data_IF_464653534965
#
_entry.id   IF_464653534965
#
_cell.length_a   1.000
_cell.length_b   1.000
_cell.length_c   1.000
_cell.angle_alpha   90.00
_cell.angle_beta   90.00
_cell.angle_gamma   90.00
#
_symmetry.space_group_name_H-M   'P 1'
#
loop_
_entity.id
_entity.type
_entity.pdbx_description
1 polymer ?
#
# COMPACT_ATOMS: atom_id res chain seq x y z
N UNK A 1 -12.99 2.44 -15.76
CA UNK A 1 -12.26 3.23 -14.49
C UNK A 1 -11.22 2.84 -13.94
N UNK A 2 -9.95 3.66 -13.77
CA UNK A 2 -8.36 2.94 -13.22
C UNK A 2 -8.39 2.94 -11.93
N UNK A 3 -7.84 2.01 -11.14
CA UNK A 3 -8.07 1.91 -9.91
C UNK A 3 -6.28 2.15 -9.16
N UNK A 4 -6.33 2.63 -8.51
CA UNK A 4 -5.08 2.88 -7.46
C UNK A 4 -4.90 1.80 -5.82
N UNK A 5 -4.18 1.57 -5.62
CA UNK A 5 -4.27 1.10 -4.17
C UNK A 5 -3.03 1.42 -3.47
N UNK A 6 -3.70 1.52 -2.08
CA UNK A 6 -1.91 2.16 -1.08
C UNK A 6 -2.49 0.79 -0.10
N UNK A 7 -1.25 0.41 0.15
CA UNK A 7 -0.40 -0.72 1.18
C UNK A 7 -0.13 -0.14 2.19
N UNK A 8 -0.64 -0.11 3.57
CA UNK A 8 -0.35 0.92 4.28
C UNK A 8 0.45 -0.80 5.74
N UNK A 9 1.64 -0.79 5.47
CA UNK A 9 2.27 -1.79 6.66
C UNK A 9 2.04 -1.36 7.83
N UNK A 10 2.06 -2.21 8.80
CA UNK A 10 1.52 -1.66 10.32
C UNK A 10 2.77 -2.65 10.76
N UNK A 11 3.78 -1.91 11.88
CA UNK A 11 4.87 -2.90 12.68
C UNK A 11 5.64 -2.39 12.38
N UNK A 12 6.73 -2.83 13.29
CA UNK A 12 8.45 -2.69 13.42
C UNK A 12 8.93 -4.08 12.90
N UNK A 13 9.08 -4.16 11.43
CA UNK A 13 9.58 -5.49 10.87
C UNK A 13 10.57 -4.80 9.98
N UNK A 14 12.06 -5.26 10.19
CA UNK A 14 13.30 -4.45 9.25
C UNK A 14 12.95 -3.94 8.45
N UNK A 15 13.62 -2.75 8.24
CA UNK A 15 13.51 -2.21 7.25
C UNK A 15 13.78 -2.53 5.78
N UNK A 16 14.87 -3.64 5.91
CA UNK A 16 15.84 -4.78 4.28
C UNK A 16 14.72 -4.90 3.62
N UNK A 17 13.61 -5.02 3.71
CA UNK A 17 12.77 -5.77 2.74
C UNK A 17 11.43 -5.42 2.62
N UNK A 18 11.48 -4.24 2.42
CA UNK A 18 10.24 -3.34 1.47
C UNK A 18 10.55 -3.66 -0.21
N UNK A 19 10.42 -4.96 -0.42
CA UNK A 19 10.25 -5.52 -1.63
C UNK A 19 9.34 -4.37 -2.84
N UNK A 20 9.79 -4.32 -4.38
CA UNK A 20 9.19 -3.50 -4.96
C UNK A 20 7.53 -3.23 -5.34
N UNK A 21 6.85 -2.43 -4.83
CA UNK A 21 6.03 -2.42 -4.76
C UNK A 21 5.09 -3.41 -5.59
N UNK A 22 5.23 -3.75 -6.88
CA UNK A 22 5.18 -4.75 -7.80
C UNK A 22 4.96 -6.21 -7.32
N UNK A 23 6.00 -6.64 -6.60
CA UNK A 23 6.38 -7.94 -6.11
C UNK A 23 5.04 -8.65 -4.76
N UNK A 24 4.94 -7.05 -4.04
CA UNK A 24 4.30 -7.28 -2.37
C UNK A 24 3.04 -7.12 -3.26
N UNK A 25 2.89 -6.31 -3.97
CA UNK A 25 1.01 -6.50 -4.78
C UNK A 25 0.52 -8.00 -5.58
N UNK A 26 1.64 -8.75 -6.34
CA UNK A 26 1.63 -9.74 -6.52
C UNK A 26 1.42 -11.05 -5.57
N UNK A 27 2.15 -10.84 -4.43
CA UNK A 27 2.43 -11.42 -3.47
C UNK A 27 1.23 -11.63 -2.69
N UNK A 28 0.34 -10.17 -2.67
CA UNK A 28 -1.33 -10.03 -1.89
C UNK A 28 -2.43 -10.07 -2.98
N UNK A 29 -2.28 -10.73 -4.17
CA UNK A 29 -3.08 -11.13 -5.14
C UNK A 29 -3.75 -9.68 -5.26
N UNK A 30 -3.59 -8.52 -5.26
CA UNK A 30 -3.77 -6.86 -5.58
C UNK A 30 -3.33 -7.12 -7.04
N UNK A 31 -5.11 -6.17 -7.80
CA UNK A 31 -5.72 -6.09 -8.48
C UNK A 31 -5.62 -4.77 -9.16
N UNK A 32 -4.40 -3.58 -9.31
CA UNK A 32 -4.76 -2.64 -9.44
C UNK A 32 -4.17 -1.64 -10.39
N UNK A 33 -4.51 -0.70 -10.85
CA UNK A 33 -3.19 -0.21 -12.26
C UNK A 33 -2.14 0.76 -11.56
N UNK A 34 -2.14 0.75 -10.53
CA UNK A 34 -1.06 1.37 -9.48
C UNK A 34 -1.06 0.93 -7.93
N UNK A 35 -0.33 0.72 -7.64
CA UNK A 35 0.07 -0.04 -6.12
C UNK A 35 1.60 1.15 -5.78
N UNK A 36 0.98 1.87 -4.69
CA UNK A 36 2.15 2.21 -3.62
C UNK A 36 2.14 1.93 -2.08
N UNK A 37 3.10 1.82 -1.66
CA UNK A 37 3.42 0.82 -0.21
C UNK A 37 3.90 2.08 1.04
N UNK A 38 3.71 1.85 1.52
CA UNK A 38 4.05 2.96 2.87
C UNK A 38 3.68 1.90 3.94
N UNK A 39 4.59 2.27 4.81
CA UNK A 39 5.37 1.86 6.28
C UNK A 39 5.50 2.56 7.11
N UNK A 40 5.88 2.51 8.71
CA UNK A 40 6.29 3.90 9.40
C UNK A 40 7.27 4.08 8.99
N UNK A 41 8.45 3.37 8.56
CA UNK A 41 9.15 3.47 8.11
C UNK A 41 10.04 4.71 6.70
N UNK A 42 8.88 4.66 5.92
CA UNK A 42 8.74 5.36 4.84
C UNK A 42 9.14 6.84 4.73
N UNK A 43 9.80 7.40 5.99
CA UNK A 43 10.21 9.12 6.10
C UNK A 43 9.09 9.49 6.00
N UNK A 44 8.91 10.52 5.28
CA UNK A 44 8.43 11.96 4.86
C UNK A 44 6.98 11.55 4.33
N UNK A 45 7.00 10.62 3.46
CA UNK A 45 6.33 10.18 2.62
C UNK A 45 4.73 9.45 3.05
N UNK A 46 3.95 9.57 3.17
CA UNK A 46 2.53 9.07 3.66
C UNK A 46 1.42 9.16 2.86
N UNK A 47 0.07 8.52 3.80
CA UNK A 47 -1.19 8.26 3.22
C UNK A 47 -1.21 9.32 2.26
N UNK A 48 -1.27 10.56 2.44
CA UNK A 48 -1.60 11.81 1.68
C UNK A 48 -1.02 12.10 0.76
N UNK A 49 0.41 12.02 0.21
CA UNK A 49 1.11 12.01 -0.73
C UNK A 49 1.01 10.78 -1.61
N UNK A 50 1.16 9.47 -1.17
CA UNK A 50 0.79 8.67 -1.88
C UNK A 50 -0.47 9.13 -2.76
N UNK A 51 -1.82 8.95 -1.89
CA UNK A 51 -3.23 9.13 -2.39
C UNK A 51 -2.92 10.68 -3.65
N UNK A 52 -2.61 11.61 -3.30
CA UNK A 52 -1.90 12.57 -3.95
C UNK A 52 -1.14 12.41 -5.46
N UNK A 53 -0.08 11.43 -5.20
CA UNK A 53 0.30 10.75 -5.95
C UNK A 53 -0.27 10.07 -7.16
N UNK A 54 -1.56 9.11 -6.49
CA UNK A 54 -2.29 8.35 -7.66
C UNK A 54 -3.37 9.00 -8.33
N UNK A 55 -4.12 10.37 -7.52
CA UNK A 55 -5.17 10.83 -7.80
C UNK A 55 -4.21 11.86 -9.19
N UNK A 56 -3.19 12.52 -9.07
CA UNK A 56 -2.28 13.39 -9.87
C UNK A 56 -1.93 12.48 -11.21
N UNK A 57 -1.67 11.20 -11.07
CA UNK A 57 -1.26 10.14 -11.92
C UNK A 57 -2.94 9.54 -12.92
N UNK A 58 -3.83 10.19 -12.55
CA UNK A 58 -5.39 9.82 -12.57
C UNK A 58 -6.19 8.56 -12.80
N UNK A 59 -5.55 8.08 -11.46
CA UNK A 59 -6.55 7.24 -10.17
C UNK A 59 -7.86 7.72 -10.02
N UNK A 60 -8.93 7.42 -10.28
CA UNK A 60 -10.20 7.63 -9.63
C UNK A 60 -10.61 6.40 -8.86
N UNK A 61 -10.47 5.46 -8.57
CA UNK A 61 -11.11 4.74 -7.52
C UNK A 61 -9.53 4.01 -6.32
N UNK A 62 -9.23 5.11 -5.39
CA UNK A 62 -7.99 4.64 -4.73
C UNK A 62 -8.68 3.81 -3.59
N UNK A 63 -8.02 2.90 -3.03
CA UNK A 63 -8.14 2.06 -2.25
C UNK A 63 -6.99 1.70 -0.85
N UNK A 64 -7.38 2.00 0.17
CA UNK A 64 -5.59 2.01 1.23
C UNK A 64 -6.28 1.11 2.08
N UNK A 65 -5.47 -0.28 1.43
CA UNK A 65 -5.74 -1.48 2.43
C UNK A 65 -4.52 -1.52 3.14
N UNK A 66 -4.61 -2.04 4.87
CA UNK A 66 -3.93 -2.00 5.60
C UNK A 66 -3.21 -3.70 5.80
N UNK A 67 -2.26 -4.02 5.94
CA UNK A 67 -1.02 -4.83 6.33
C UNK A 67 -0.58 -4.99 7.31
N UNK A 68 0.29 -6.39 7.50
CA UNK A 68 1.11 -6.62 9.09
C UNK A 68 2.20 -7.39 8.40
N UNK A 69 2.89 -7.20 8.58
CA UNK A 69 4.29 -8.52 9.15
C UNK A 69 3.67 -9.38 9.72
N UNK A 70 3.63 -10.81 9.46
CA UNK A 70 3.44 -12.39 10.00
C UNK A 70 4.87 -12.34 10.94
N UNK A 71 4.59 -12.82 11.87
CA UNK A 71 6.07 -13.60 12.63
C UNK A 71 6.57 -14.68 12.07
N UNK A 72 6.06 -14.87 10.69
CA UNK A 72 7.32 -15.54 9.54
C UNK A 72 7.90 -14.28 8.89
N UNK A 73 7.62 -13.43 9.06
CA UNK A 73 8.13 -12.13 8.05
C UNK A 73 7.42 -12.19 6.53
N UNK A 74 5.93 -12.76 6.89
CA UNK A 74 4.92 -12.07 5.62
C UNK A 74 4.46 -11.34 5.55
N UNK A 75 4.01 -10.66 4.35
CA UNK A 75 2.70 -9.28 4.73
C UNK A 75 1.64 -10.10 4.58
N UNK A 76 0.82 -10.01 5.22
CA UNK A 76 -0.10 -10.01 5.14
C UNK A 76 -1.40 -9.10 5.32
N UNK A 77 -2.53 -9.21 4.64
CA UNK A 77 -3.49 -8.52 4.53
C UNK A 77 -4.37 -8.57 5.88
N UNK A 78 -4.88 -7.38 6.30
CA UNK A 78 -5.49 -7.42 7.81
C UNK A 78 -7.04 -7.36 7.25
N UNK A 79 -7.45 -7.34 5.99
CA UNK A 79 -8.88 -7.56 5.85
C UNK A 79 -9.39 -6.16 6.07
N UNK A 80 -9.30 -4.87 6.86
CA UNK A 80 -9.08 -3.69 6.85
C UNK A 80 -9.21 -2.61 5.50
N UNK A 81 -10.13 -2.38 4.75
CA UNK A 81 -9.94 -1.68 3.51
C UNK A 81 -10.27 -0.14 3.70
N UNK A 82 -9.65 1.03 3.46
CA UNK A 82 -10.58 2.61 3.13
C UNK A 82 -10.67 2.63 2.00
N UNK A 83 -11.49 3.07 1.67
CA UNK A 83 -11.82 3.98 0.16
C UNK A 83 -11.48 5.18 0.41
N UNK A 84 -10.31 6.09 -0.01
CA UNK A 84 -10.20 7.00 -0.29
C UNK A 84 -11.21 8.10 -1.26
N UNK A 85 -11.55 8.97 -1.04
CA UNK A 85 -12.74 9.80 -1.66
C UNK A 85 -12.43 11.43 -0.90
N UNK A 86 -12.21 12.47 -2.18
CA UNK A 86 -11.90 13.12 -2.36
C UNK A 86 -12.05 14.26 -3.53
#
# INVERSE_FOLDING_TARGET
MKTGVIIYITGDESSETLSDAKTVAEKLNIRADRVEIISQDTGHFDIQDAWRSLVTKGMQHVVCKLAKFSVKGDIQLTGHELRLCG
#
